data_IF_768109110117
#
_entry.id   IF_768109110117
#
_cell.length_a   1.000
_cell.length_b   1.000
_cell.length_c   1.000
_cell.angle_alpha   90.00
_cell.angle_beta   90.00
_cell.angle_gamma   90.00
#
_symmetry.space_group_name_H-M   'P 1'
#
loop_
_entity.id
_entity.type
_entity.pdbx_description
1 polymer ?
#
# COMPACT_ATOMS: atom_id res chain seq x y z
N UNK A 1 -32.31 -22.98 12.29
CA UNK A 1 -31.29 -22.24 13.10
C UNK A 1 -30.04 -21.55 12.40
N UNK A 2 -30.02 -20.17 12.88
CA UNK A 2 -28.78 -19.67 13.03
C UNK A 2 -27.43 -20.57 13.18
N UNK A 3 -26.52 -20.12 11.84
CA UNK A 3 -25.35 -21.15 11.76
C UNK A 3 -24.45 -20.38 13.59
N UNK A 4 -23.40 -20.78 14.31
CA UNK A 4 -22.99 -20.03 15.38
C UNK A 4 -22.17 -19.25 15.00
N UNK A 5 -22.01 -17.58 15.07
CA UNK A 5 -21.30 -16.85 14.61
C UNK A 5 -20.11 -16.81 15.01
N UNK A 6 -18.81 -16.95 14.55
CA UNK A 6 -17.56 -16.59 15.51
C UNK A 6 -17.20 -15.20 15.56
N UNK A 7 -16.79 -15.30 16.95
CA UNK A 7 -16.38 -13.69 17.32
C UNK A 7 -15.01 -14.11 17.16
N UNK A 8 -14.56 -12.87 16.21
CA UNK A 8 -13.01 -12.84 16.15
C UNK A 8 -12.55 -11.69 16.84
N UNK A 9 -11.05 -11.77 17.07
CA UNK A 9 -10.71 -10.63 17.83
C UNK A 9 -10.75 -9.43 17.18
N UNK A 10 -9.76 -8.25 17.60
CA UNK A 10 -10.58 -7.27 16.54
C UNK A 10 -9.16 -6.40 17.09
N UNK A 11 -8.10 -5.83 16.24
CA UNK A 11 -7.29 -5.06 16.42
C UNK A 11 -7.32 -3.19 16.00
N UNK A 12 -6.61 -2.66 16.57
CA UNK A 12 -6.46 -1.01 16.43
C UNK A 12 -5.11 -1.02 15.48
N UNK A 13 -5.51 -0.28 14.61
CA UNK A 13 -4.18 0.32 13.67
C UNK A 13 -4.20 2.10 13.09
N UNK A 14 -2.88 2.66 13.54
CA UNK A 14 -3.07 3.99 13.00
C UNK A 14 -3.14 3.82 11.41
N UNK A 15 -3.09 4.10 10.81
CA UNK A 15 -2.63 4.75 9.01
C UNK A 15 -1.69 6.01 9.14
N UNK A 16 -0.36 5.30 8.70
CA UNK A 16 0.48 5.94 8.53
C UNK A 16 0.75 7.67 7.80
N UNK A 17 -0.05 7.36 6.38
CA UNK A 17 -0.24 8.67 5.95
C UNK A 17 -1.11 9.88 6.48
N UNK A 18 -2.05 9.70 7.54
CA UNK A 18 -3.16 10.71 7.94
C UNK A 18 -3.82 10.38 9.50
N UNK A 19 -2.87 9.57 9.90
CA UNK A 19 -2.93 9.09 11.15
C UNK A 19 -4.58 8.67 11.66
N UNK A 20 -5.47 8.51 10.56
CA UNK A 20 -6.66 7.61 11.27
C UNK A 20 -6.87 6.43 11.71
N UNK A 21 -7.60 6.17 12.81
CA UNK A 21 -7.32 4.93 13.40
C UNK A 21 -8.70 3.98 12.84
N UNK A 22 -7.85 2.98 12.77
CA UNK A 22 -8.94 1.88 11.91
C UNK A 22 -9.20 0.49 12.75
N UNK A 23 -10.20 -0.44 12.92
CA UNK A 23 -9.95 -1.89 13.57
C UNK A 23 -10.16 -2.98 12.30
N UNK A 24 -9.50 -3.90 12.45
CA UNK A 24 -9.13 -5.08 11.75
C UNK A 24 -9.48 -6.23 12.19
N UNK A 25 -9.70 -7.31 12.04
CA UNK A 25 -9.70 -8.49 12.05
C UNK A 25 -8.87 -9.41 11.74
N UNK A 26 -8.34 -10.39 12.01
CA UNK A 26 -7.52 -11.44 11.45
C UNK A 26 -8.38 -12.15 9.55
N UNK A 27 -7.49 -12.34 8.72
CA UNK A 27 -8.32 -13.18 7.31
C UNK A 27 -8.69 -14.52 7.87
N UNK A 28 -9.79 -15.08 7.46
CA UNK A 28 -9.85 -16.62 7.33
C UNK A 28 -9.72 -17.04 6.24
N UNK A 29 -9.64 -18.21 6.68
CA UNK A 29 -8.84 -19.62 5.54
C UNK A 29 -9.59 -19.20 4.09
N UNK A 30 -10.54 -18.93 4.14
CA UNK A 30 -11.62 -18.63 2.81
C UNK A 30 -10.61 -17.29 1.93
N UNK A 31 -10.38 -16.01 3.05
CA UNK A 31 -9.76 -15.07 2.48
C UNK A 31 -8.40 -15.49 1.83
N UNK A 32 -7.87 -16.24 2.79
CA UNK A 32 -6.20 -16.90 2.22
C UNK A 32 -6.60 -17.54 0.89
N UNK A 33 -7.03 -18.25 1.21
CA UNK A 33 -7.58 -19.54 -0.14
C UNK A 33 -7.73 -18.04 -1.90
N UNK A 34 -8.74 -17.41 -1.39
CA UNK A 34 -8.55 -16.26 -2.76
C UNK A 34 -7.29 -15.52 -2.93
N UNK A 35 -6.92 -15.18 -2.13
CA UNK A 35 -5.38 -14.44 -2.33
C UNK A 35 -4.32 -15.67 -3.25
N UNK A 36 -4.29 -17.02 -2.61
CA UNK A 36 -3.35 -18.28 -2.86
C UNK A 36 -4.05 -18.61 -4.88
N UNK A 37 -4.97 -18.62 -4.75
CA UNK A 37 -5.74 -18.62 -5.97
C UNK A 37 -5.33 -17.81 -6.88
N UNK A 38 -5.25 -16.20 -6.67
CA UNK A 38 -5.20 -15.27 -7.48
C UNK A 38 -3.77 -15.26 -7.69
N UNK A 39 -2.90 -15.30 -6.91
CA UNK A 39 -1.35 -15.53 -6.88
C UNK A 39 -0.81 -16.91 -8.02
N UNK A 40 -1.43 -17.96 -7.82
CA UNK A 40 -1.29 -19.08 -8.82
C UNK A 40 -2.23 -18.67 -10.46
N UNK A 41 -2.60 -17.51 -10.66
CA UNK A 41 -2.99 -17.31 -11.91
C UNK A 41 -1.70 -15.95 -13.04
N UNK A 42 -0.85 -15.69 -11.79
CA UNK A 42 0.38 -14.65 -11.93
C UNK A 42 -0.25 -13.62 -12.93
N UNK A 43 -1.40 -12.94 -13.07
CA UNK A 43 -2.08 -12.40 -12.95
C UNK A 43 -2.25 -11.20 -12.28
N UNK A 44 -1.50 -9.99 -12.46
CA UNK A 44 -1.29 -8.56 -11.80
C UNK A 44 -2.68 -8.32 -11.08
N UNK A 45 -3.47 -8.22 -12.53
CA UNK A 45 -5.39 -7.47 -11.91
C UNK A 45 -5.81 -8.40 -10.64
N UNK A 46 -5.71 -9.94 -10.89
CA UNK A 46 -6.39 -10.73 -9.72
C UNK A 46 -5.44 -10.59 -8.42
N UNK A 47 -4.46 -10.45 -8.94
CA UNK A 47 -4.12 -10.32 -7.29
C UNK A 47 -4.23 -8.99 -6.60
N UNK A 48 -3.86 -8.21 -7.55
CA UNK A 48 -4.45 -7.17 -7.19
C UNK A 48 -5.96 -6.78 -6.42
N UNK A 49 -7.03 -7.20 -7.47
CA UNK A 49 -8.32 -7.49 -7.01
C UNK A 49 -8.31 -8.31 -5.98
N UNK A 50 -7.65 -9.61 -5.45
CA UNK A 50 -7.88 -10.43 -4.69
C UNK A 50 -7.18 -9.86 -2.96
N UNK A 51 -6.23 -8.69 -3.11
CA UNK A 51 -5.52 -8.25 -1.73
C UNK A 51 -6.90 -7.03 -1.78
N UNK A 52 -7.41 -6.63 -2.38
CA UNK A 52 -8.55 -5.64 -2.17
C UNK A 52 -9.45 -6.33 -1.46
N UNK A 53 -10.17 -7.18 -2.09
CA UNK A 53 -11.56 -7.82 -1.70
C UNK A 53 -10.98 -8.60 -0.11
N UNK A 54 -9.23 -8.95 0.19
CA UNK A 54 -9.18 -9.49 1.63
C UNK A 54 -8.89 -7.92 2.05
N UNK A 55 -8.73 -6.84 1.95
CA UNK A 55 -8.48 -6.18 2.64
C UNK A 55 -10.08 -5.34 3.25
N UNK A 56 -10.69 -5.46 2.66
CA UNK A 56 -12.25 -4.96 2.67
C UNK A 56 -12.82 -5.88 3.76
N UNK A 57 -12.47 -7.24 3.08
CA UNK A 57 -12.99 -8.20 4.49
C UNK A 57 -12.80 -8.21 5.82
N UNK A 58 -11.15 -7.76 5.87
CA UNK A 58 -10.86 -7.78 7.60
C UNK A 58 -10.90 -6.15 8.04
N UNK A 59 -11.33 -5.39 7.41
CA UNK A 59 -10.99 -3.95 7.66
C UNK A 59 -12.61 -3.89 8.18
N UNK A 60 -12.58 -3.56 9.56
CA UNK A 60 -14.16 -3.25 9.80
C UNK A 60 -14.49 -1.75 9.70
N UNK A 61 -13.55 -0.91 10.26
CA UNK A 61 -13.66 0.40 10.07
C UNK A 61 -14.05 1.08 8.76
N UNK A 62 -15.64 1.57 8.64
CA UNK A 62 -15.66 2.00 6.81
C UNK A 62 -14.82 3.24 6.52
N UNK A 63 -13.63 2.57 5.87
CA UNK A 63 -13.12 3.51 5.21
C UNK A 63 -12.61 3.18 3.47
N UNK A 64 -12.34 4.30 2.99
CA UNK A 64 -12.61 4.17 1.40
C UNK A 64 -11.19 3.53 0.88
N UNK A 65 -10.63 2.43 0.64
CA UNK A 65 -9.73 1.81 0.47
C UNK A 65 -8.60 2.98 -0.70
N UNK A 66 -9.09 2.71 -1.94
CA UNK A 66 -9.02 3.51 -3.01
C UNK A 66 -8.11 4.72 -3.12
N UNK A 67 -8.63 5.59 -1.89
CA UNK A 67 -7.92 7.03 -1.62
C UNK A 67 -6.47 6.78 -0.72
N UNK A 68 -6.41 5.52 -0.34
CA UNK A 68 -5.49 5.44 0.75
C UNK A 68 -3.79 5.34 -0.42
N UNK A 69 -2.72 5.59 0.34
CA UNK A 69 -1.40 5.63 -0.23
C UNK A 69 -1.09 4.30 -0.48
N UNK A 70 -0.39 4.08 -1.23
CA UNK A 70 -0.26 2.29 -1.59
C UNK A 70 0.86 1.96 -0.43
N UNK A 71 1.67 2.66 0.43
CA UNK A 71 2.23 2.26 1.69
C UNK A 71 1.21 2.18 2.66
N UNK A 72 0.06 2.74 2.64
CA UNK A 72 -1.07 2.15 4.16
C UNK A 72 -1.51 1.06 3.43
N UNK A 73 -1.83 0.53 2.19
CA UNK A 73 -2.46 -0.56 2.01
C UNK A 73 -1.33 -1.76 2.56
N UNK A 74 -0.29 -1.62 2.02
CA UNK A 74 1.10 -2.64 2.45
C UNK A 74 0.99 -2.54 3.87
N UNK A 75 1.48 -1.38 5.08
CA UNK A 75 0.75 -1.57 5.97
C UNK A 75 -0.40 -2.05 6.81
N UNK A 76 -1.20 -2.22 6.21
CA UNK A 76 -2.48 -2.45 7.01
C UNK A 76 -2.49 -4.23 6.24
N UNK A 77 -2.21 -4.50 5.54
CA UNK A 77 -1.60 -6.21 5.14
C UNK A 77 -0.83 -6.63 5.34
N UNK A 78 0.25 -6.17 6.04
CA UNK A 78 1.30 -6.78 6.57
C UNK A 78 0.68 -7.20 8.28
N UNK A 79 -0.08 -5.74 8.67
CA UNK A 79 -0.52 -5.94 10.43
C UNK A 79 -1.67 -7.06 10.16
N UNK A 80 -2.31 -7.21 9.35
CA UNK A 80 -3.18 -8.50 9.21
C UNK A 80 -2.64 -9.41 8.90
N UNK A 81 -1.53 -9.90 8.21
CA UNK A 81 -1.16 -11.20 8.25
C UNK A 81 -0.39 -11.64 9.33
N UNK A 82 0.13 -10.45 10.28
CA UNK A 82 0.88 -10.74 11.29
C UNK A 82 -0.20 -11.45 12.33
N UNK A 83 -1.49 -10.54 13.03
CA UNK A 83 -2.36 -11.58 13.60
C UNK A 83 -3.12 -13.04 13.14
N UNK A 84 -2.85 -12.97 11.95
CA UNK A 84 -3.33 -14.29 11.01
C UNK A 84 -2.88 -14.93 10.91
N UNK A 85 -1.11 -15.34 10.30
CA UNK A 85 -0.76 -16.33 10.15
C UNK A 85 1.07 -16.24 11.40
N UNK A 86 1.18 -15.20 11.61
CA UNK A 86 1.97 -15.17 12.69
C UNK A 86 3.17 -13.34 12.19
N UNK A 87 3.97 -13.44 12.76
CA UNK A 87 4.36 -11.98 13.22
C UNK A 87 5.65 -12.30 12.77
N UNK A 88 6.64 -13.74 12.77
CA UNK A 88 7.83 -13.97 12.22
C UNK A 88 7.56 -14.36 9.96
N UNK A 89 8.20 -14.10 9.82
CA UNK A 89 8.35 -14.24 8.00
C UNK A 89 9.51 -14.75 8.25
N UNK A 90 10.26 -15.96 7.82
CA UNK A 90 11.67 -16.79 7.37
C UNK A 90 11.88 -15.93 5.69
N UNK A 91 12.71 -15.47 5.65
CA UNK A 91 12.82 -15.02 4.14
C UNK A 91 14.73 -15.66 3.86
N UNK A 92 14.94 -15.79 2.77
CA UNK A 92 16.17 -16.17 2.12
C UNK A 92 16.76 -14.85 1.76
N UNK A 93 17.81 -14.51 1.89
CA UNK A 93 18.66 -12.46 1.52
C UNK A 93 19.90 -13.58 0.74
N UNK A 94 19.88 -12.67 -0.24
CA UNK A 94 21.21 -13.20 -1.21
C UNK A 94 22.02 -11.96 -0.88
N UNK A 95 23.27 -12.47 -0.41
CA UNK A 95 24.42 -11.08 -0.07
C UNK A 95 24.57 -10.66 -1.44
N UNK A 96 25.05 -9.39 -0.87
CA UNK A 96 24.86 -8.44 -2.04
C UNK A 96 26.62 -8.41 -2.42
N UNK A 97 27.28 -8.47 -2.03
CA UNK A 97 29.10 -8.77 -2.41
C UNK A 97 29.00 -10.12 -3.19
N UNK A 98 28.64 -11.21 -2.87
CA UNK A 98 28.97 -12.33 -4.01
C UNK A 98 27.77 -12.60 -4.31
N UNK A 99 26.27 -11.71 -4.40
CA UNK A 99 25.47 -12.53 -5.30
C UNK A 99 25.05 -13.95 -5.08
N UNK A 100 25.68 -14.59 -4.64
CA UNK A 100 25.37 -15.91 -4.46
C UNK A 100 25.34 -16.95 -3.00
N UNK A 101 25.53 -15.98 -1.90
CA UNK A 101 25.70 -16.49 -0.87
C UNK A 101 24.20 -16.06 -0.03
N UNK A 102 23.33 -17.45 0.57
CA UNK A 102 22.14 -16.85 0.63
C UNK A 102 21.83 -16.95 2.51
N UNK A 103 21.92 -15.84 2.71
CA UNK A 103 21.23 -15.99 4.46
C UNK A 103 20.13 -16.11 4.98
N UNK A 104 19.06 -16.70 5.63
CA UNK A 104 18.01 -17.18 6.52
C UNK A 104 18.34 -15.69 7.45
N UNK A 105 17.29 -15.10 7.09
CA UNK A 105 16.26 -14.00 7.83
C UNK A 105 15.24 -13.92 8.11
N UNK A 106 15.03 -13.36 9.96
CA UNK A 106 13.42 -13.80 10.11
C UNK A 106 13.32 -12.09 10.70
N UNK A 107 12.20 -11.64 9.39
CA UNK A 107 11.88 -10.13 9.77
C UNK A 107 10.37 -10.83 10.78
N UNK A 108 10.50 -9.29 11.54
CA UNK A 108 9.62 -9.35 12.90
C UNK A 108 8.21 -8.22 11.91
N UNK A 109 7.62 -8.75 11.23
CA UNK A 109 6.33 -7.92 11.16
C UNK A 109 5.76 -6.79 11.50
N UNK A 110 6.26 -6.80 12.81
CA UNK A 110 5.53 -5.95 14.12
C UNK A 110 6.90 -4.48 14.03
N UNK A 111 8.05 -4.85 13.67
CA UNK A 111 9.31 -3.90 13.22
C UNK A 111 8.98 -2.91 12.11
N UNK A 112 8.07 -3.58 11.63
CA UNK A 112 7.89 -2.75 9.96
C UNK A 112 7.00 -1.61 10.11
N UNK A 113 7.94 -0.09 10.03
CA UNK A 113 7.20 1.22 10.20
C UNK A 113 7.37 2.05 8.85
N UNK A 114 6.41 2.57 8.89
CA UNK A 114 6.73 3.86 8.04
C UNK A 114 7.15 5.08 8.48
N UNK A 115 8.43 5.35 7.83
CA UNK A 115 9.21 6.43 8.56
C UNK A 115 8.87 7.39 7.32
N UNK A 116 8.58 8.96 8.47
CA UNK A 116 8.65 10.29 7.37
C UNK A 116 9.92 10.81 7.46
N UNK A 117 10.52 11.36 6.74
CA UNK A 117 12.00 12.15 6.91
C UNK A 117 11.33 13.63 7.72
N UNK A 118 12.46 14.29 8.41
CA UNK A 118 12.01 15.43 8.93
C UNK A 118 12.00 16.72 7.61
N UNK A 119 10.98 17.46 7.91
CA UNK A 119 10.69 18.28 6.80
C UNK A 119 9.78 17.65 5.63
N UNK A 120 9.07 16.40 5.81
CA UNK A 120 8.51 16.20 4.61
C UNK A 120 7.20 16.90 4.77
N UNK A 121 7.02 17.30 3.44
CA UNK A 121 5.81 18.17 3.05
C UNK A 121 5.71 17.46 1.48
N UNK A 122 3.98 17.96 1.59
CA UNK A 122 3.70 17.84 0.31
C UNK A 122 3.88 18.48 -1.02
N UNK A 123 3.90 19.92 -0.42
CA UNK A 123 4.46 21.38 -1.16
C UNK A 123 5.79 21.52 -2.28
N UNK A 124 6.20 21.57 -3.07
CA UNK A 124 6.89 21.90 -3.74
C UNK A 124 7.02 22.71 -4.97
N UNK A 125 8.25 23.80 -4.02
CA UNK A 125 8.32 24.97 -4.71
C UNK A 125 9.17 24.67 -6.18
N UNK A 126 8.90 25.34 -7.42
CA UNK A 126 9.80 24.81 -8.81
C UNK A 126 10.40 26.27 -9.11
N UNK A 127 9.72 27.91 -8.72
CA UNK A 127 10.10 28.59 -8.48
C UNK A 127 9.69 30.10 -7.57
N UNK A 128 10.17 30.80 -7.27
CA UNK A 128 9.58 31.73 -6.66
C UNK A 128 7.93 31.71 -6.42
N UNK A 129 7.16 32.00 -7.67
CA UNK A 129 6.00 32.12 -7.67
C UNK A 129 5.22 30.76 -7.79
N UNK A 130 5.90 29.50 -8.69
CA UNK A 130 5.26 28.99 -8.93
C UNK A 130 5.52 27.14 -8.39
N UNK A 131 4.64 26.60 -7.98
CA UNK A 131 4.67 25.27 -7.33
C UNK A 131 3.81 23.99 -7.25
N UNK A 132 4.25 23.11 -6.59
CA UNK A 132 3.27 21.84 -7.30
C UNK A 132 2.64 21.44 -5.43
N UNK A 133 1.44 20.64 -5.56
CA UNK A 133 1.14 20.34 -4.25
C UNK A 133 0.76 18.68 -4.68
N UNK A 134 1.56 17.67 -3.92
CA UNK A 134 1.90 16.31 -4.33
C UNK A 134 0.93 15.33 -3.70
N UNK A 135 0.18 14.33 -4.08
CA UNK A 135 -0.69 13.45 -3.24
C UNK A 135 0.66 11.72 -3.48
N UNK A 136 0.27 11.16 -2.80
CA UNK A 136 1.11 9.93 -2.69
C UNK A 136 0.44 9.03 -3.73
N UNK A 137 1.56 7.93 -4.32
CA UNK A 137 0.84 7.15 -5.24
C UNK A 137 -0.01 6.51 -4.96
N UNK A 138 -1.09 6.39 -5.80
CA UNK A 138 -2.28 5.25 -5.64
C UNK A 138 -1.71 3.62 -5.90
N UNK A 139 -2.45 2.50 -5.50
CA UNK A 139 -2.13 1.64 -5.32
C UNK A 139 -2.13 1.39 -6.75
N UNK A 140 -2.92 1.31 -7.74
CA UNK A 140 -2.54 1.26 -9.04
C UNK A 140 -1.61 1.73 -9.63
N UNK A 141 -0.73 2.46 -9.69
CA UNK A 141 0.25 3.05 -9.94
C UNK A 141 1.63 2.31 -9.64
N UNK A 142 1.37 1.92 -8.01
CA UNK A 142 2.41 1.20 -7.34
C UNK A 142 2.31 -0.65 -8.13
N UNK A 143 1.35 -1.02 -8.12
CA UNK A 143 1.08 -2.77 -8.66
C UNK A 143 1.43 -2.59 -10.25
N UNK A 144 1.54 -1.57 -11.06
CA UNK A 144 1.99 -1.32 -12.27
C UNK A 144 3.85 -1.27 -12.03
N UNK A 145 3.91 -0.68 -11.30
CA UNK A 145 5.59 -0.37 -11.20
C UNK A 145 6.07 -1.34 -10.52
N UNK A 146 5.71 -2.21 -9.54
CA UNK A 146 6.27 -3.54 -8.67
C UNK A 146 6.35 -4.78 -9.99
N UNK A 147 5.22 -5.37 -10.65
CA UNK A 147 4.90 -6.46 -11.17
C UNK A 147 4.98 -6.68 -12.81
N UNK A 148 5.32 -5.21 -13.57
CA UNK A 148 5.32 -5.12 -14.91
C UNK A 148 6.57 -5.42 -15.04
N UNK A 149 7.20 -6.91 -15.98
CA UNK A 149 8.65 -6.61 -16.25
C UNK A 149 8.80 -5.81 -17.34
N UNK A 150 8.30 -4.80 -17.75
CA UNK A 150 8.33 -3.59 -18.42
C UNK A 150 9.43 -2.72 -17.89
N UNK A 151 10.70 -3.21 -18.43
CA UNK A 151 11.99 -2.34 -17.75
C UNK A 151 12.24 -0.99 -17.69
N UNK A 152 11.17 -0.18 -18.56
CA UNK A 152 11.20 1.15 -18.03
C UNK A 152 9.55 1.58 -17.72
N UNK A 153 10.15 1.34 -16.01
CA UNK A 153 9.26 2.01 -15.11
C UNK A 153 9.31 3.94 -15.67
N UNK A 154 8.06 4.28 -16.09
CA UNK A 154 8.02 5.16 -16.42
C UNK A 154 7.63 6.52 -15.49
N UNK A 155 9.11 6.67 -14.59
CA UNK A 155 9.08 7.89 -14.14
C UNK A 155 8.60 8.59 -13.77
N UNK A 156 8.55 9.23 -15.35
CA UNK A 156 7.62 10.54 -15.90
C UNK A 156 6.05 10.50 -15.52
N UNK A 157 5.47 9.25 -16.14
CA UNK A 157 4.19 8.69 -15.67
C UNK A 157 4.04 9.17 -13.91
N UNK A 158 4.35 8.28 -13.32
CA UNK A 158 4.29 8.03 -11.51
C UNK A 158 4.42 9.82 -11.21
N UNK A 159 5.24 10.28 -11.64
CA UNK A 159 5.34 11.72 -10.83
C UNK A 159 4.33 12.10 -11.53
N UNK A 160 3.86 12.31 -12.65
CA UNK A 160 2.56 13.13 -13.27
C UNK A 160 1.13 12.84 -12.52
N UNK A 161 1.08 11.22 -12.39
CA UNK A 161 -0.38 10.93 -11.59
C UNK A 161 0.09 11.21 -9.89
N UNK A 162 0.92 11.75 -9.30
CA UNK A 162 1.42 12.05 -8.14
C UNK A 162 0.72 13.64 -8.09
N UNK A 163 0.85 14.64 -8.94
CA UNK A 163 0.85 16.04 -8.73
C UNK A 163 -0.72 15.96 -8.38
N UNK A 164 -0.96 16.57 -7.73
CA UNK A 164 -2.71 16.79 -6.66
C UNK A 164 -2.97 17.78 -7.58
N UNK A 165 -2.28 19.28 -7.23
CA UNK A 165 -2.46 20.66 -7.95
C UNK A 165 -1.50 21.17 -8.01
N UNK A 166 -1.37 22.13 -8.99
CA UNK A 166 -0.18 23.26 -9.35
C UNK A 166 -0.68 24.83 -9.06
N UNK A 167 0.40 25.37 -8.11
CA UNK A 167 -0.56 26.87 -8.06
C UNK A 167 0.48 27.54 -8.24
N UNK A 168 0.54 28.97 -8.90
CA UNK A 168 1.34 30.09 -9.08
C UNK A 168 0.48 31.27 -8.53
N UNK A 169 1.09 31.48 -7.26
CA UNK A 169 0.95 32.25 -6.58
C UNK A 169 -0.20 32.59 -5.72
N UNK A 170 -0.68 32.85 -5.92
CA UNK A 170 -2.59 32.87 -5.15
C UNK A 170 -3.29 32.06 -6.14
N UNK A 171 -3.40 31.70 -7.23
CA UNK A 171 -4.15 30.66 -8.54
C UNK A 171 -3.89 29.60 -8.09
N UNK A 172 -4.65 28.75 -7.99
CA UNK A 172 -4.69 26.92 -8.33
C UNK A 172 -5.24 26.58 -9.10
N UNK A 173 -4.93 25.47 -9.23
CA UNK A 173 -5.34 24.90 -10.86
C UNK A 173 -5.00 23.45 -10.48
N UNK A 174 -6.24 22.77 -10.30
CA UNK A 174 -6.57 21.28 -10.30
C UNK A 174 -6.10 20.82 -11.65
N UNK A 175 -5.46 19.24 -11.45
CA UNK A 175 -5.07 18.46 -12.75
C UNK A 175 -6.18 17.85 -13.41
N UNK A 176 -7.37 17.98 -12.81
CA UNK A 176 -8.89 16.87 -13.44
C UNK A 176 -9.15 18.44 -14.42
N UNK A 177 -8.39 19.66 -14.67
CA UNK A 177 -9.58 20.07 -15.75
C UNK A 177 -8.24 20.27 -16.66
N UNK A 178 -6.96 19.59 -16.54
CA UNK A 178 -5.81 19.05 -17.69
C UNK A 178 -6.00 18.30 -18.78
N UNK A 179 -6.77 17.28 -18.25
CA UNK A 179 -7.33 16.13 -18.93
C UNK A 179 -8.12 16.57 -20.29
N UNK A 180 -7.30 16.98 -20.94
CA UNK A 180 -7.75 17.70 -22.25
C UNK A 180 -7.38 16.49 -23.44
#
# INVERSE_FOLDING_TARGET
MALPTMDLPTYDLVIPSNKKKIKFRPFLVKEEKILLMALETDEEKNIKDAVFELLKACITTRIKLENLASFDLEYIFLNIRAVSVGEIVQMNITCQDDNETQVKYNLNLTDVNVIFPEGHDNKIMLTDTLGVIMKYPSFDGFVQGQFTNDKEFDVIKVIAESIDQIFEGEDVYDLSLIHI
#
